data_IF_837917963415
#
_entry.id   IF_837917963415
#
_cell.length_a   1.000
_cell.length_b   1.000
_cell.length_c   1.000
_cell.angle_alpha   90.00
_cell.angle_beta   90.00
_cell.angle_gamma   90.00
#
_symmetry.space_group_name_H-M   'P 1'
#
loop_
_entity.id
_entity.type
_entity.pdbx_description
1 polymer ?
#
# COMPACT_ATOMS: atom_id res chain seq x y z
N UNK A 1 -11.03 -22.54 -19.55
CA UNK A 1 -10.83 -22.75 -17.82
C UNK A 1 -9.51 -21.92 -17.07
N UNK A 2 -9.83 -21.22 -16.53
CA UNK A 2 -8.95 -20.52 -15.73
C UNK A 2 -8.03 -21.27 -15.27
N UNK A 3 -6.79 -21.53 -15.30
CA UNK A 3 -5.50 -22.64 -14.81
C UNK A 3 -5.54 -21.60 -13.11
N UNK A 4 -5.24 -22.61 -12.11
CA UNK A 4 -5.08 -22.43 -10.84
C UNK A 4 -4.13 -21.27 -10.69
N UNK A 5 -4.03 -20.02 -10.60
CA UNK A 5 -3.74 -18.72 -10.43
C UNK A 5 -2.09 -19.55 -9.56
N UNK A 6 -0.94 -19.73 -9.90
CA UNK A 6 0.29 -19.55 -8.88
C UNK A 6 0.49 -18.91 -7.73
N UNK A 7 1.07 -19.68 -6.70
CA UNK A 7 1.28 -18.97 -5.27
C UNK A 7 2.37 -17.90 -5.35
N UNK A 8 2.77 -17.52 -6.06
CA UNK A 8 3.98 -16.47 -6.44
C UNK A 8 3.37 -15.62 -7.32
N UNK A 9 2.44 -15.94 -8.54
CA UNK A 9 1.51 -14.53 -9.01
C UNK A 9 0.68 -14.26 -7.88
N UNK A 10 0.04 -14.77 -7.35
CA UNK A 10 -0.60 -14.56 -6.22
C UNK A 10 -0.02 -13.19 -5.15
N UNK A 11 1.52 -13.86 -4.63
CA UNK A 11 2.33 -13.13 -3.91
C UNK A 11 2.55 -11.88 -4.31
N UNK A 12 2.83 -11.88 -5.24
CA UNK A 12 3.63 -10.79 -6.24
C UNK A 12 2.25 -9.43 -6.63
N UNK A 13 1.00 -10.04 -6.75
CA UNK A 13 -0.09 -8.88 -6.89
C UNK A 13 -0.52 -8.74 -5.69
N UNK A 14 -0.63 -9.25 -4.71
CA UNK A 14 -0.77 -8.93 -3.51
C UNK A 14 -0.03 -7.85 -3.23
N UNK A 15 1.30 -7.84 -3.17
CA UNK A 15 2.83 -7.11 -3.00
C UNK A 15 2.38 -5.55 -3.84
N UNK A 16 2.37 -5.81 -4.66
CA UNK A 16 1.95 -4.67 -5.96
C UNK A 16 0.68 -4.08 -5.41
N UNK A 17 -0.37 -4.43 -5.18
CA UNK A 17 -1.54 -3.77 -4.79
C UNK A 17 -1.42 -3.41 -3.44
N UNK A 18 -1.12 -3.67 -2.34
CA UNK A 18 0.01 -3.19 -1.00
C UNK A 18 0.31 -1.78 -1.46
N UNK A 19 1.81 -1.92 -2.12
CA UNK A 19 2.06 -0.60 -2.51
C UNK A 19 1.75 0.41 -3.45
N UNK A 20 0.49 0.11 -4.35
CA UNK A 20 0.09 1.13 -4.84
C UNK A 20 -0.87 1.66 -3.74
N UNK A 21 -2.00 1.34 -2.97
CA UNK A 21 -2.71 1.67 -1.65
C UNK A 21 -2.17 2.78 -1.38
N UNK A 22 -0.46 2.53 -0.56
CA UNK A 22 0.27 3.16 -0.06
C UNK A 22 0.59 4.55 -0.47
N UNK A 23 1.12 4.30 -2.17
CA UNK A 23 1.23 5.63 -2.95
C UNK A 23 0.45 6.10 -3.03
N UNK A 24 -0.50 5.96 -3.44
CA UNK A 24 -1.88 6.46 -3.80
C UNK A 24 -2.42 7.06 -2.63
N UNK A 25 -2.51 7.33 -1.52
CA UNK A 25 -2.77 7.56 0.03
C UNK A 25 -1.73 8.58 0.09
N UNK A 26 -0.51 8.69 0.20
CA UNK A 26 0.52 9.22 0.03
C UNK A 26 0.28 10.74 -0.76
N UNK A 27 0.36 9.97 -1.98
CA UNK A 27 0.29 11.03 -3.01
C UNK A 27 -1.32 11.84 -2.95
N UNK A 28 -2.26 11.36 -2.55
CA UNK A 28 -3.14 12.06 -2.52
C UNK A 28 -3.11 13.00 -1.63
N UNK A 29 -2.60 13.11 -0.16
CA UNK A 29 -2.53 13.44 1.32
C UNK A 29 -1.52 14.85 0.58
N UNK A 30 -0.74 14.53 0.11
CA UNK A 30 0.34 15.70 -0.79
C UNK A 30 -0.26 16.78 -1.75
N UNK A 31 -1.24 15.79 -2.93
CA UNK A 31 -1.80 16.99 -3.69
C UNK A 31 -2.88 17.56 -3.12
N UNK A 32 -3.62 17.27 -1.93
CA UNK A 32 -4.78 17.97 -1.19
C UNK A 32 -3.95 19.11 -0.40
N UNK A 33 -3.09 18.66 0.01
CA UNK A 33 -2.20 20.16 0.55
C UNK A 33 -1.38 21.17 -0.22
N UNK A 34 -1.38 21.17 -1.48
CA UNK A 34 -1.23 21.95 -2.41
C UNK A 34 -2.03 22.86 -2.42
N UNK A 35 -3.63 22.59 -2.45
CA UNK A 35 -4.39 23.24 -2.54
C UNK A 35 -4.74 24.19 -1.86
N UNK A 36 -3.44 24.33 -0.42
CA UNK A 36 -3.61 25.21 0.74
C UNK A 36 -2.93 26.15 0.82
N UNK A 37 -2.24 26.70 -0.18
CA UNK A 37 -1.40 27.72 -0.50
C UNK A 37 -0.12 27.59 0.60
N UNK A 38 0.04 26.19 1.38
CA UNK A 38 1.31 25.47 1.93
C UNK A 38 2.56 25.53 1.49
N UNK A 39 3.49 25.51 1.78
CA UNK A 39 4.90 25.44 1.24
C UNK A 39 5.03 24.45 1.00
N UNK A 40 6.44 23.78 0.22
CA UNK A 40 7.13 22.69 -0.22
C UNK A 40 7.58 22.30 1.01
N UNK A 41 7.98 22.46 1.98
CA UNK A 41 8.00 21.92 3.02
C UNK A 41 6.88 20.88 3.65
N UNK A 42 6.44 21.62 3.98
CA UNK A 42 4.74 21.09 4.60
C UNK A 42 4.17 20.19 3.60
N UNK A 43 4.09 20.44 2.70
CA UNK A 43 3.79 19.72 1.46
C UNK A 43 4.64 17.95 1.28
N UNK A 44 5.87 18.00 1.59
CA UNK A 44 6.83 17.11 1.78
C UNK A 44 6.69 16.06 3.01
N UNK A 45 6.52 16.76 4.20
CA UNK A 45 6.14 16.41 5.36
C UNK A 45 4.85 15.82 5.22
N UNK A 46 3.16 16.26 4.87
CA UNK A 46 2.03 15.70 4.90
C UNK A 46 2.18 14.63 3.83
N UNK A 47 2.76 14.68 2.98
CA UNK A 47 3.15 13.60 1.88
C UNK A 47 3.68 12.41 2.68
N UNK A 48 4.91 12.73 3.34
CA UNK A 48 5.30 11.64 4.32
C UNK A 48 4.32 10.77 5.29
N UNK A 49 3.79 11.61 5.56
CA UNK A 49 2.61 11.07 6.88
C UNK A 49 1.69 10.50 6.30
N UNK A 50 1.35 10.96 5.02
CA UNK A 50 0.29 10.04 4.34
C UNK A 50 0.95 8.50 3.88
N UNK A 51 1.78 8.68 3.45
CA UNK A 51 2.84 7.40 3.43
C UNK A 51 3.02 6.43 4.76
N UNK A 52 3.66 7.17 5.49
CA UNK A 52 3.63 6.01 6.53
C UNK A 52 2.18 5.69 7.19
N UNK A 53 1.00 6.25 6.96
CA UNK A 53 -0.14 6.40 7.12
C UNK A 53 -0.62 4.90 6.76
N UNK A 54 -0.72 5.14 5.06
CA UNK A 54 -1.10 4.36 3.89
C UNK A 54 -0.20 2.80 4.47
N UNK A 55 1.22 2.87 5.18
CA UNK A 55 1.96 1.87 5.29
C UNK A 55 0.99 1.27 6.48
N UNK A 56 0.56 1.93 7.17
CA UNK A 56 -0.11 1.48 8.36
C UNK A 56 -1.37 0.69 8.22
N UNK A 57 -2.41 1.35 7.27
CA UNK A 57 -3.54 0.69 6.92
C UNK A 57 -3.09 -0.67 6.30
N UNK A 58 -2.06 -0.49 5.24
CA UNK A 58 -2.06 -1.74 4.41
C UNK A 58 -1.42 -3.18 5.44
N UNK A 59 -1.07 -2.71 6.71
CA UNK A 59 -0.59 -3.62 7.68
C UNK A 59 -1.71 -3.94 8.05
N UNK A 60 -2.51 -3.54 8.29
CA UNK A 60 -4.42 -3.72 9.33
C UNK A 60 -4.72 -4.11 8.50
N UNK A 61 -5.08 -3.89 7.35
CA UNK A 61 -5.89 -4.29 6.34
C UNK A 61 -5.64 -5.67 5.56
N UNK A 62 -4.25 -5.83 5.11
CA UNK A 62 -3.91 -6.42 4.65
C UNK A 62 -2.75 -6.93 5.84
N UNK A 63 -3.65 -7.87 6.94
CA UNK A 63 -2.43 -8.94 7.66
C UNK A 63 -2.14 -10.15 7.08
N UNK A 64 -1.51 -10.16 6.60
CA UNK A 64 -0.86 -11.58 5.48
C UNK A 64 0.27 -11.35 4.49
N UNK A 65 1.25 -11.66 4.71
CA UNK A 65 2.82 -12.13 3.36
C UNK A 65 2.32 -13.22 3.10
N UNK A 66 1.40 -13.92 2.96
CA UNK A 66 1.23 -14.81 1.95
C UNK A 66 1.48 -16.42 2.81
N UNK A 67 1.69 -16.23 3.51
CA UNK A 67 2.07 -17.41 4.59
C UNK A 67 0.74 -18.72 4.58
N UNK A 68 0.85 -19.68 3.16
CA UNK A 68 0.63 -20.64 2.95
C UNK A 68 0.70 -21.83 3.75
N UNK A 69 0.57 -21.82 4.91
CA UNK A 69 0.66 -22.70 6.03
C UNK A 69 0.67 -24.30 5.06
N UNK A 70 1.25 -24.30 4.51
CA UNK A 70 1.91 -25.82 3.67
C UNK A 70 2.30 -26.60 5.35
N UNK A 71 1.28 -26.98 5.77
CA UNK A 71 1.81 -28.35 6.74
C UNK A 71 0.47 -28.79 6.45
N UNK A 72 0.85 -29.96 5.67
CA UNK A 72 0.11 -30.92 5.17
C UNK A 72 -0.50 -31.88 6.77
N UNK A 73 -1.69 -32.25 7.07
CA UNK A 73 -2.13 -33.60 7.47
C UNK A 73 -3.26 -34.37 6.43
#
# INVERSE_FOLDING_TARGET
MVGPMTSEERMRMTLWLKLSFVVLIGFSAGLITLLGDTTLLETALVTGVGLVFGALVVRVVFPGTGETKQSGR
#
